data_IF_351589927270
#
_entry.id   IF_351589927270
#
_cell.length_a   1.000
_cell.length_b   1.000
_cell.length_c   1.000
_cell.angle_alpha   90.00
_cell.angle_beta   90.00
_cell.angle_gamma   90.00
#
_symmetry.space_group_name_H-M   'P 1'
#
loop_
_entity.id
_entity.type
_entity.pdbx_description
1 polymer ?
#
# COMPACT_ATOMS: atom_id res chain seq x y z
N UNK A 1 -7.29 -2.30 -49.29
CA UNK A 1 -8.03 -3.67 -49.34
C UNK A 1 -8.55 -3.98 -48.34
N UNK A 2 -8.16 -3.92 -46.92
CA UNK A 2 -8.63 -4.50 -46.14
C UNK A 2 -10.48 -3.76 -45.67
N UNK A 3 -10.47 -2.43 -46.22
CA UNK A 3 -11.99 -1.76 -45.89
C UNK A 3 -12.89 -2.29 -46.41
N UNK A 4 -12.07 -2.86 -47.72
CA UNK A 4 -13.54 -3.28 -48.75
C UNK A 4 -13.81 -5.17 -48.66
N UNK A 5 -12.91 -5.55 -48.21
CA UNK A 5 -12.99 -6.82 -46.95
C UNK A 5 -14.45 -7.04 -45.94
N UNK A 6 -13.95 -6.03 -45.05
CA UNK A 6 -14.81 -5.85 -43.83
C UNK A 6 -16.13 -5.42 -44.33
N UNK A 7 -16.07 -4.61 -45.35
CA UNK A 7 -17.66 -4.31 -46.60
C UNK A 7 -18.41 -4.93 -46.88
N UNK A 8 -17.99 -6.29 -47.13
CA UNK A 8 -18.76 -7.20 -47.62
C UNK A 8 -19.72 -8.19 -46.81
N UNK A 9 -19.15 -8.10 -45.58
CA UNK A 9 -19.83 -8.27 -45.00
C UNK A 9 -20.38 -7.61 -42.82
N UNK A 10 -20.58 -6.58 -43.23
CA UNK A 10 -20.60 -5.44 -41.93
C UNK A 10 -20.67 -5.98 -40.80
N UNK A 11 -22.26 -6.95 -40.78
CA UNK A 11 -22.99 -7.54 -39.47
C UNK A 11 -22.09 -8.29 -38.93
N UNK A 12 -21.49 -8.98 -40.07
CA UNK A 12 -20.23 -10.33 -38.55
C UNK A 12 -19.11 -9.47 -38.70
N UNK A 13 -18.66 -8.51 -39.19
CA UNK A 13 -17.34 -7.58 -38.74
C UNK A 13 -17.41 -7.01 -37.81
N UNK A 14 -19.08 -6.22 -37.21
CA UNK A 14 -19.64 -5.76 -36.36
C UNK A 14 -19.47 -6.41 -35.00
N UNK A 15 -19.92 -7.50 -35.26
CA UNK A 15 -20.07 -8.43 -33.89
C UNK A 15 -18.75 -8.97 -33.85
N UNK A 16 -17.90 -8.91 -34.56
CA UNK A 16 -16.09 -9.49 -34.23
C UNK A 16 -15.65 -8.39 -33.57
N UNK A 17 -15.85 -7.02 -33.48
CA UNK A 17 -15.46 -5.96 -33.50
C UNK A 17 -15.79 -5.38 -32.25
N UNK A 18 -17.03 -6.23 -31.69
CA UNK A 18 -18.19 -5.67 -30.52
C UNK A 18 -17.57 -6.56 -29.19
N UNK A 19 -17.48 -7.95 -29.67
CA UNK A 19 -17.00 -9.07 -28.82
C UNK A 19 -15.26 -8.47 -28.74
N UNK A 20 -14.72 -8.04 -29.13
CA UNK A 20 -13.25 -7.63 -29.02
C UNK A 20 -13.16 -6.44 -27.83
N UNK A 21 -14.21 -5.42 -28.31
CA UNK A 21 -14.48 -3.96 -27.80
C UNK A 21 -14.58 -4.41 -26.12
N UNK A 22 -15.94 -5.10 -26.03
CA UNK A 22 -15.88 -5.77 -24.07
C UNK A 22 -15.13 -6.65 -23.76
N UNK A 23 -14.46 -7.26 -24.39
CA UNK A 23 -13.14 -8.00 -23.89
C UNK A 23 -12.00 -6.68 -23.67
N UNK A 24 -11.82 -5.77 -24.32
CA UNK A 24 -10.74 -5.31 -23.88
C UNK A 24 -11.16 -4.00 -22.59
N UNK A 25 -12.64 -3.63 -23.00
CA UNK A 25 -12.87 -2.89 -21.63
C UNK A 25 -12.74 -3.83 -20.34
N UNK A 26 -13.04 -4.60 -20.46
CA UNK A 26 -13.47 -5.73 -18.98
C UNK A 26 -11.72 -5.77 -18.10
N UNK A 27 -11.21 -6.16 -19.51
CA UNK A 27 -9.73 -6.08 -18.97
C UNK A 27 -8.91 -5.00 -18.68
N UNK A 28 -9.18 -3.57 -19.42
CA UNK A 28 -8.98 -2.21 -19.06
C UNK A 28 -9.63 -1.97 -17.66
N UNK A 29 -10.84 -2.17 -17.54
CA UNK A 29 -11.44 -2.05 -15.76
C UNK A 29 -11.18 -3.01 -14.51
N UNK A 30 -10.39 -4.25 -14.95
CA UNK A 30 -9.91 -4.86 -13.93
C UNK A 30 -8.27 -4.28 -13.88
N UNK A 31 -7.42 -3.71 -14.82
CA UNK A 31 -6.24 -3.72 -14.25
C UNK A 31 -6.45 -1.81 -13.65
N UNK A 32 -7.09 -1.39 -13.99
CA UNK A 32 -7.06 -0.33 -13.02
C UNK A 32 -7.74 -0.23 -11.48
N UNK A 33 -8.03 -1.16 -11.57
CA UNK A 33 -9.08 -1.40 -9.47
C UNK A 33 -7.88 -2.22 -9.42
N UNK A 34 -7.05 -3.05 -10.28
CA UNK A 34 -5.54 -3.38 -9.42
C UNK A 34 -4.92 -2.64 -9.14
N UNK A 35 -4.62 -1.25 -10.02
CA UNK A 35 -3.76 -0.25 -9.94
C UNK A 35 -4.25 0.29 -8.17
N UNK A 36 -5.30 0.75 -8.63
CA UNK A 36 -6.32 1.16 -7.30
C UNK A 36 -5.39 0.72 -6.24
N UNK A 37 -5.81 -0.86 -6.38
CA UNK A 37 -5.87 -1.84 -4.43
C UNK A 37 -4.52 -1.81 -4.25
N UNK A 38 -3.28 -1.80 -5.33
CA UNK A 38 -1.96 -1.84 -5.10
C UNK A 38 -1.26 -0.50 -4.29
N UNK A 39 -2.13 0.70 -4.84
CA UNK A 39 -2.19 1.95 -4.47
C UNK A 39 -2.32 1.98 -2.94
N UNK A 40 -3.53 1.49 -2.80
CA UNK A 40 -4.01 1.59 -1.45
C UNK A 40 -3.13 0.78 -0.59
N UNK A 41 -2.88 -0.30 -0.95
CA UNK A 41 -2.39 -1.50 0.16
C UNK A 41 -1.05 -0.75 0.23
N UNK A 42 -0.28 -0.55 -0.83
CA UNK A 42 1.14 0.47 -0.76
C UNK A 42 1.25 1.77 0.37
N UNK A 43 0.19 2.73 0.35
CA UNK A 43 -0.17 3.78 1.15
C UNK A 43 -0.67 3.11 2.76
N UNK A 44 -1.60 1.73 2.86
CA UNK A 44 -1.61 1.26 4.43
C UNK A 44 -0.47 0.70 4.84
N UNK A 45 0.43 0.27 3.66
CA UNK A 45 1.47 -0.66 4.17
C UNK A 45 2.56 0.31 4.86
N UNK A 46 2.47 1.89 3.90
CA UNK A 46 3.36 3.08 4.32
C UNK A 46 3.09 3.48 5.76
N UNK A 47 2.04 3.44 5.99
CA UNK A 47 1.63 3.95 7.37
C UNK A 47 2.16 3.34 8.73
N UNK A 48 2.37 2.37 8.13
CA UNK A 48 3.48 1.35 9.22
C UNK A 48 4.67 2.41 9.44
N UNK A 49 4.77 3.13 10.66
CA UNK A 49 5.87 4.32 10.56
C UNK A 49 7.12 3.26 11.22
N UNK A 50 7.57 3.93 10.07
CA UNK A 50 9.22 3.26 9.64
C UNK A 50 10.24 3.39 10.36
N UNK A 51 10.15 2.66 11.46
CA UNK A 51 11.33 2.47 12.20
C UNK A 51 12.09 1.61 11.95
N UNK A 52 13.30 1.83 11.89
CA UNK A 52 14.81 0.88 11.70
C UNK A 52 14.96 -0.21 13.26
N UNK A 53 14.52 0.40 14.43
CA UNK A 53 14.34 -0.17 15.48
C UNK A 53 13.53 0.06 16.58
N UNK A 54 12.71 -1.13 17.08
CA UNK A 54 11.72 -0.93 18.20
C UNK A 54 12.45 -1.23 19.12
N UNK A 55 12.27 -0.55 20.48
CA UNK A 55 12.99 -0.99 21.45
C UNK A 55 11.70 -0.61 22.65
N UNK A 56 11.74 -1.33 23.75
CA UNK A 56 10.89 -1.64 24.61
C UNK A 56 11.44 -2.64 26.07
N UNK A 57 10.94 -1.92 27.00
CA UNK A 57 11.38 -1.93 28.18
C UNK A 57 11.49 -3.73 28.68
N UNK A 58 11.68 -4.32 29.66
CA UNK A 58 11.78 -5.50 29.77
C UNK A 58 10.18 -5.95 30.23
N UNK A 59 9.69 -7.17 29.62
CA UNK A 59 8.21 -7.83 30.14
C UNK A 59 8.47 -8.60 31.50
N UNK A 60 7.99 -7.56 32.15
CA UNK A 60 8.12 -8.70 33.41
C UNK A 60 6.58 -9.11 33.99
N UNK A 61 5.91 -8.57 33.08
CA UNK A 61 4.40 -8.92 33.38
C UNK A 61 3.44 -8.82 32.27
N UNK A 62 1.82 -8.08 32.37
CA UNK A 62 1.44 -8.28 31.24
C UNK A 62 1.10 -6.43 30.63
N UNK A 63 2.51 -6.00 31.55
CA UNK A 63 2.56 -4.25 30.92
C UNK A 63 4.33 -4.00 30.85
N UNK A 64 5.02 -3.95 29.56
CA UNK A 64 6.43 -3.69 30.08
C UNK A 64 6.89 -2.63 30.75
N UNK A 65 7.77 -3.00 31.26
CA UNK A 65 8.30 -1.74 32.61
C UNK A 65 9.09 -0.44 31.37
N UNK A 66 8.50 0.57 31.89
CA UNK A 66 8.80 1.87 31.43
C UNK A 66 10.31 1.90 31.49
N UNK A 67 10.83 2.91 30.24
CA UNK A 67 12.37 3.66 30.46
C UNK A 67 12.28 4.56 30.86
N UNK A 68 13.89 4.84 31.58
CA UNK A 68 13.68 6.52 32.36
C UNK A 68 13.17 7.71 31.14
N UNK A 69 12.58 8.80 31.46
CA UNK A 69 12.46 9.97 30.48
C UNK A 69 13.37 10.45 30.22
N UNK A 70 14.71 10.12 30.58
CA UNK A 70 16.10 10.68 30.01
C UNK A 70 16.84 9.61 28.32
N UNK A 71 15.95 8.57 28.20
CA UNK A 71 16.43 7.84 27.50
C UNK A 71 16.55 8.32 26.51
N UNK A 72 15.42 9.02 25.76
CA UNK A 72 14.89 9.14 24.23
C UNK A 72 16.20 10.72 24.45
N UNK A 73 16.47 11.63 25.39
CA UNK A 73 17.07 12.40 24.96
C UNK A 73 18.65 11.89 24.86
N UNK A 74 18.78 10.85 25.77
CA UNK A 74 20.27 10.06 25.15
C UNK A 74 20.61 10.10 24.11
N UNK A 75 19.50 8.62 23.73
CA UNK A 75 19.68 8.26 22.46
C UNK A 75 19.81 9.32 21.40
N UNK A 76 19.06 10.43 21.42
CA UNK A 76 18.58 11.56 20.28
C UNK A 76 20.08 12.15 20.17
N UNK A 77 21.01 12.21 20.92
CA UNK A 77 22.65 12.69 21.22
C UNK A 77 23.63 11.79 20.10
N UNK A 78 22.96 10.39 19.99
CA UNK A 78 24.01 9.69 19.33
C UNK A 78 24.28 9.79 17.75
N UNK A 79 25.29 10.41 17.47
CA UNK A 79 25.75 10.96 15.78
C UNK A 79 25.19 9.64 14.49
N UNK A 80 24.86 8.39 14.89
CA UNK A 80 24.20 7.48 14.39
C UNK A 80 22.62 7.71 14.60
N UNK A 81 22.12 8.25 15.21
CA UNK A 81 20.43 8.25 15.26
C UNK A 81 19.78 9.36 14.61
N UNK A 82 19.24 9.36 13.47
CA UNK A 82 18.56 10.41 12.61
C UNK A 82 17.06 10.59 13.80
N UNK A 83 16.43 10.18 14.50
CA UNK A 83 14.85 10.67 14.71
C UNK A 83 14.56 9.71 16.02
N UNK A 84 13.85 10.49 16.81
CA UNK A 84 13.42 9.47 17.76
C UNK A 84 12.01 9.76 18.57
N UNK A 85 11.70 8.65 17.90
CA UNK A 85 10.13 9.02 18.63
C UNK A 85 9.65 8.15 19.83
N UNK A 86 8.95 8.61 20.85
CA UNK A 86 8.28 8.57 21.83
C UNK A 86 6.80 7.75 21.88
N UNK A 87 6.34 6.44 21.81
CA UNK A 87 5.44 5.92 21.66
C UNK A 87 4.63 5.62 23.19
N UNK A 88 3.71 7.16 23.43
CA UNK A 88 2.96 6.04 25.20
C UNK A 88 1.96 5.55 24.56
N UNK A 89 1.71 4.17 24.54
CA UNK A 89 0.69 3.34 24.78
C UNK A 89 -0.66 4.03 25.76
N UNK A 90 -1.62 4.59 25.38
CA UNK A 90 -2.79 4.84 26.33
C UNK A 90 -2.97 4.09 26.52
N UNK A 91 -3.38 4.16 28.48
CA UNK A 91 -4.01 2.87 29.35
C UNK A 91 -5.17 3.25 29.04
N UNK A 92 -6.04 2.12 28.42
CA UNK A 92 -7.18 1.37 28.51
C UNK A 92 -7.62 1.53 29.87
N UNK A 93 -8.80 2.26 30.00
CA UNK A 93 -9.70 2.17 31.46
C UNK A 93 -10.38 0.34 31.60
#
# INVERSE_FOLDING_TARGET
MARSNAGRNPERTATAASALMIGLALVATVSVVSESLKATVGDILEEDVISDWWVQGESLGPEPLGFSPTITSEIALLPEVEDVLRCNTPMRD
#
